data_IF_793696444270
#
_entry.id   IF_793696444270
#
_cell.length_a   1.000
_cell.length_b   1.000
_cell.length_c   1.000
_cell.angle_alpha   90.00
_cell.angle_beta   90.00
_cell.angle_gamma   90.00
#
_symmetry.space_group_name_H-M   'P 1'
#
loop_
_entity.id
_entity.type
_entity.pdbx_description
1 polymer ?
#
# COMPACT_ATOMS: atom_id res chain seq x y z
N UNK A 1 24.66 -16.56 20.13
CA UNK A 1 24.20 -15.48 19.29
C UNK A 1 23.40 -16.50 18.43
N UNK A 2 22.19 -17.01 18.64
CA UNK A 2 21.15 -17.84 17.70
C UNK A 2 20.16 -17.00 16.83
N UNK A 3 20.80 -16.07 15.94
CA UNK A 3 19.82 -15.34 15.10
C UNK A 3 19.21 -16.21 13.84
N UNK A 4 18.29 -17.03 14.20
CA UNK A 4 17.31 -17.76 13.19
C UNK A 4 16.13 -16.40 12.57
N UNK A 5 15.95 -16.06 11.46
CA UNK A 5 14.75 -15.67 11.42
C UNK A 5 13.56 -16.37 10.50
N UNK A 6 12.92 -16.54 10.38
CA UNK A 6 11.91 -16.87 9.56
C UNK A 6 11.75 -16.72 7.93
N UNK A 7 12.31 -17.96 7.01
CA UNK A 7 12.40 -17.69 5.89
C UNK A 7 10.91 -17.68 5.07
N UNK A 8 10.32 -17.22 4.58
CA UNK A 8 8.90 -17.08 4.04
C UNK A 8 9.58 -16.37 2.39
N UNK A 9 9.30 -17.36 0.99
CA UNK A 9 8.93 -16.80 -0.03
C UNK A 9 8.17 -16.03 -0.57
N UNK A 10 8.54 -15.63 -1.54
CA UNK A 10 7.40 -15.05 -2.65
C UNK A 10 6.02 -15.61 -3.41
N UNK A 11 4.84 -15.38 -2.63
CA UNK A 11 3.88 -15.98 -3.66
C UNK A 11 3.61 -16.81 -4.56
N UNK A 12 3.58 -18.17 -4.63
CA UNK A 12 3.91 -19.18 -5.50
C UNK A 12 5.38 -19.53 -5.57
N UNK A 13 6.44 -19.15 -4.87
CA UNK A 13 7.87 -19.22 -5.33
C UNK A 13 8.61 -20.63 -5.09
N UNK A 14 7.44 -21.58 -4.54
CA UNK A 14 8.25 -22.55 -3.84
C UNK A 14 8.09 -23.51 -5.22
N UNK A 15 9.45 -24.45 -5.45
CA UNK A 15 9.39 -25.12 -6.67
C UNK A 15 9.95 -26.66 -6.27
N UNK A 16 10.01 -27.03 -4.71
CA UNK A 16 10.81 -27.96 -4.52
C UNK A 16 9.91 -28.38 -3.32
N UNK A 17 9.51 -29.99 -2.77
CA UNK A 17 9.44 -30.04 -1.35
C UNK A 17 10.31 -30.83 -0.27
N UNK A 18 11.30 -30.93 -0.78
CA UNK A 18 12.63 -31.50 -0.12
C UNK A 18 14.15 -30.39 -0.21
N UNK A 19 14.18 -30.23 -1.60
CA UNK A 19 15.43 -28.96 -1.71
C UNK A 19 15.06 -27.86 -0.82
N UNK A 20 13.70 -26.96 -1.08
CA UNK A 20 13.47 -25.71 -0.51
C UNK A 20 13.20 -25.91 1.59
N UNK A 21 12.84 -27.10 1.98
CA UNK A 21 13.12 -27.35 3.16
C UNK A 21 14.76 -27.18 3.97
N UNK A 22 15.50 -28.02 2.91
CA UNK A 22 16.83 -28.60 3.21
C UNK A 22 17.61 -26.69 2.85
N UNK A 23 17.01 -25.97 2.16
CA UNK A 23 17.42 -24.63 2.18
C UNK A 23 17.33 -23.52 3.21
N UNK A 24 16.10 -24.14 3.98
CA UNK A 24 15.58 -22.92 5.32
C UNK A 24 14.42 -22.44 5.17
N UNK A 25 13.71 -22.60 3.81
CA UNK A 25 12.28 -22.30 3.90
C UNK A 25 11.43 -23.07 4.65
N UNK A 26 10.45 -21.70 5.42
CA UNK A 26 10.39 -22.04 6.95
C UNK A 26 8.91 -22.28 6.66
N UNK A 27 8.08 -21.49 5.44
CA UNK A 27 6.71 -21.26 5.09
C UNK A 27 6.53 -21.11 3.67
N UNK A 28 5.38 -21.87 3.29
CA UNK A 28 4.87 -22.01 1.92
C UNK A 28 3.96 -21.49 1.75
N UNK A 29 3.58 -20.19 0.86
CA UNK A 29 2.57 -19.62 0.35
C UNK A 29 2.19 -18.99 -1.05
N UNK A 30 1.17 -19.00 -1.05
CA UNK A 30 -0.28 -18.76 -0.10
C UNK A 30 -0.45 -20.67 -0.08
N UNK A 31 -1.86 -20.58 0.60
CA UNK A 31 -2.56 -21.59 1.06
C UNK A 31 -3.70 -21.54 -0.03
N UNK A 32 -3.90 -23.10 -0.33
CA UNK A 32 -3.43 -24.24 0.14
C UNK A 32 -2.29 -24.25 -0.79
N UNK A 33 -1.11 -25.29 0.44
CA UNK A 33 0.29 -25.61 -0.17
C UNK A 33 0.19 -26.71 -1.46
N UNK A 34 1.11 -26.47 -1.93
CA UNK A 34 1.46 -27.01 -3.05
C UNK A 34 2.38 -28.44 -2.95
N UNK A 35 3.87 -28.14 -2.56
CA UNK A 35 4.63 -28.70 -2.30
C UNK A 35 4.71 -29.35 -1.05
N UNK A 36 4.29 -28.64 0.11
CA UNK A 36 4.46 -29.12 1.45
C UNK A 36 3.21 -30.04 1.85
N UNK A 37 1.79 -30.35 0.95
CA UNK A 37 1.19 -31.36 1.02
C UNK A 37 1.60 -32.75 0.90
N UNK A 38 1.20 -33.69 -0.27
CA UNK A 38 1.68 -34.68 -0.28
C UNK A 38 2.70 -35.19 -0.79
N UNK A 39 3.13 -34.19 -1.75
CA UNK A 39 5.03 -34.13 -2.03
C UNK A 39 5.98 -34.70 -0.67
N UNK A 40 5.51 -33.45 0.19
CA UNK A 40 6.72 -33.23 1.56
C UNK A 40 5.97 -35.03 1.97
N UNK A 41 5.09 -35.67 1.93
CA UNK A 41 5.30 -37.13 2.72
C UNK A 41 5.56 -38.38 1.91
N UNK A 42 6.18 -38.16 0.40
CA UNK A 42 6.35 -38.87 -0.44
C UNK A 42 7.75 -38.82 -0.10
N UNK A 43 8.63 -37.42 -0.23
CA UNK A 43 10.05 -36.99 0.74
C UNK A 43 10.32 -37.52 1.49
N UNK A 44 9.63 -37.67 2.95
CA UNK A 44 9.94 -38.08 3.90
C UNK A 44 9.72 -39.78 3.62
N UNK A 45 8.88 -40.56 3.31
CA UNK A 45 8.71 -41.76 3.04
C UNK A 45 9.61 -42.39 2.02
N UNK A 46 10.54 -41.59 1.23
CA UNK A 46 11.50 -42.05 0.21
C UNK A 46 13.08 -41.69 0.94
N UNK A 47 12.92 -41.09 2.43
CA UNK A 47 13.82 -40.81 2.86
C UNK A 47 15.24 -39.72 2.41
N UNK A 48 14.35 -38.72 1.79
CA UNK A 48 14.68 -37.66 1.04
C UNK A 48 14.65 -36.41 1.84
N UNK A 49 14.21 -36.58 3.03
CA UNK A 49 13.87 -35.50 4.09
C UNK A 49 13.97 -36.29 5.44
N UNK A 50 14.77 -35.79 6.46
CA UNK A 50 14.36 -36.28 7.98
C UNK A 50 13.13 -35.62 8.80
N UNK A 51 12.88 -36.23 9.77
CA UNK A 51 11.99 -35.35 10.72
C UNK A 51 12.44 -34.47 11.36
N UNK A 52 13.78 -34.60 11.72
CA UNK A 52 14.29 -33.25 12.09
C UNK A 52 14.38 -32.02 11.61
N UNK A 53 14.79 -32.11 9.98
CA UNK A 53 14.70 -31.23 9.41
C UNK A 53 13.67 -30.18 8.86
N UNK A 54 12.30 -31.21 9.22
CA UNK A 54 11.39 -30.45 9.70
C UNK A 54 10.79 -29.56 10.75
N UNK A 55 11.02 -30.79 11.56
CA UNK A 55 11.55 -29.98 13.15
C UNK A 55 11.82 -28.82 12.96
N UNK A 56 12.96 -28.15 12.42
CA UNK A 56 13.88 -27.02 12.64
C UNK A 56 13.06 -25.60 12.11
N UNK A 57 12.38 -26.21 10.65
CA UNK A 57 11.40 -24.97 9.67
C UNK A 57 10.41 -24.78 10.94
N UNK A 58 9.26 -25.92 11.66
CA UNK A 58 8.80 -25.94 12.28
C UNK A 58 8.66 -25.30 13.52
N UNK A 59 10.02 -25.12 14.42
CA UNK A 59 10.61 -24.22 14.99
C UNK A 59 10.45 -23.07 15.34
N UNK A 60 10.95 -22.69 13.70
CA UNK A 60 11.14 -20.93 13.32
C UNK A 60 9.41 -20.25 13.24
N UNK A 61 8.36 -21.43 12.59
CA UNK A 61 7.22 -20.85 12.37
C UNK A 61 6.61 -20.64 14.00
N UNK A 62 7.12 -21.35 14.68
CA UNK A 62 6.74 -21.43 16.20
C UNK A 62 7.26 -20.34 16.95
N UNK A 63 8.24 -19.80 16.64
CA UNK A 63 8.60 -18.54 17.35
C UNK A 63 7.97 -17.45 16.86
N UNK A 64 7.79 -17.19 15.72
CA UNK A 64 6.93 -16.60 15.35
C UNK A 64 5.66 -16.16 15.98
N UNK A 65 4.85 -17.54 15.96
CA UNK A 65 3.32 -17.71 16.57
C UNK A 65 3.58 -17.09 18.11
N UNK A 66 4.89 -17.67 18.62
CA UNK A 66 4.86 -17.06 20.37
C UNK A 66 5.10 -15.31 20.09
N UNK A 67 5.70 -14.87 19.13
CA UNK A 67 5.86 -13.45 18.97
C UNK A 67 4.75 -12.76 18.96
N UNK A 68 3.98 -13.28 17.84
CA UNK A 68 2.68 -12.56 17.60
C UNK A 68 1.85 -12.52 18.49
N UNK A 69 1.47 -13.92 19.05
CA UNK A 69 0.33 -14.34 20.26
C UNK A 69 0.44 -13.28 21.53
N UNK A 70 1.44 -12.33 21.31
CA UNK A 70 1.84 -11.25 22.45
C UNK A 70 1.05 -10.06 21.35
N UNK A 71 0.92 -9.93 21.09
CA UNK A 71 -0.47 -8.96 20.31
C UNK A 71 -1.28 -8.54 21.13
N UNK A 72 -2.06 -9.93 21.66
CA UNK A 72 -3.52 -9.67 22.16
C UNK A 72 -4.75 -9.52 20.90
N UNK A 73 -3.79 -10.00 19.59
CA UNK A 73 -4.50 -9.39 18.64
C UNK A 73 -5.50 -11.12 18.77
N UNK A 74 -6.67 -11.18 18.50
CA UNK A 74 -7.56 -12.32 18.38
C UNK A 74 -7.57 -12.87 16.97
N UNK A 75 -7.73 -14.21 16.61
CA UNK A 75 -8.06 -14.95 15.68
C UNK A 75 -8.62 -14.23 14.52
N UNK A 76 -8.75 -14.08 13.43
CA UNK A 76 -9.30 -13.52 12.28
C UNK A 76 -10.37 -12.24 12.97
N UNK A 77 -9.49 -11.46 13.33
CA UNK A 77 -9.97 -9.90 13.86
C UNK A 77 -10.08 -9.67 12.86
N UNK A 78 -11.50 -8.34 12.38
CA UNK A 78 -11.55 -7.95 11.42
C UNK A 78 -10.67 -6.70 11.26
N UNK A 79 -10.12 -6.24 10.32
CA UNK A 79 -9.17 -5.20 9.59
C UNK A 79 -9.89 -3.82 10.38
N UNK A 80 -9.62 -3.44 11.20
CA UNK A 80 -10.48 -2.16 11.67
C UNK A 80 -9.47 -0.87 12.25
N UNK A 81 -9.79 0.45 11.15
CA UNK A 81 -9.55 1.50 11.89
C UNK A 81 -9.85 2.68 11.11
N UNK A 82 -9.54 3.84 11.44
CA UNK A 82 -9.93 5.54 11.05
C UNK A 82 -8.90 5.99 11.16
N UNK A 83 -8.65 7.42 10.28
CA UNK A 83 -7.65 7.92 10.46
C UNK A 83 -7.85 8.73 11.72
N UNK A 84 -6.66 8.49 12.59
CA UNK A 84 -6.22 9.40 13.64
C UNK A 84 -5.68 10.80 12.98
N UNK A 85 -6.02 11.55 13.44
CA UNK A 85 -5.43 13.32 13.08
C UNK A 85 -3.77 13.31 13.42
N UNK A 86 -3.15 12.79 14.01
CA UNK A 86 -1.66 12.71 14.31
C UNK A 86 -0.84 11.37 13.61
N UNK A 87 -1.81 10.39 12.52
CA UNK A 87 -1.59 9.26 11.89
C UNK A 87 -1.85 10.33 10.22
N UNK A 88 -2.76 11.06 10.00
CA UNK A 88 -2.93 11.95 9.03
C UNK A 88 -1.49 12.98 8.76
N UNK A 89 -1.69 13.24 10.12
CA UNK A 89 -0.44 14.75 10.55
C UNK A 89 0.91 13.76 10.04
N UNK A 90 1.30 12.45 10.23
CA UNK A 90 2.64 11.72 10.38
C UNK A 90 2.58 11.79 8.58
N UNK A 91 2.02 10.91 7.69
CA UNK A 91 1.82 10.79 6.64
C UNK A 91 1.88 12.31 5.85
N UNK A 92 1.13 13.46 5.86
CA UNK A 92 1.23 14.62 5.34
C UNK A 92 2.91 14.87 5.58
N UNK A 93 3.57 14.74 6.34
CA UNK A 93 4.70 15.37 6.68
C UNK A 93 5.77 14.07 6.12
N UNK A 94 5.67 13.02 6.32
CA UNK A 94 6.38 12.24 5.55
C UNK A 94 6.83 12.14 3.68
N UNK A 95 5.31 12.64 3.52
CA UNK A 95 4.62 12.83 2.07
C UNK A 95 5.50 14.37 1.82
N UNK A 96 5.39 15.29 2.11
CA UNK A 96 6.24 16.34 1.75
C UNK A 96 8.17 16.36 1.93
N UNK A 97 8.68 15.54 3.04
CA UNK A 97 9.66 14.78 2.70
C UNK A 97 10.29 14.06 1.68
N UNK A 98 9.38 13.68 1.11
CA UNK A 98 9.97 12.38 0.27
C UNK A 98 9.31 13.51 -1.52
N UNK A 99 9.52 14.38 -1.29
CA UNK A 99 9.28 15.07 -2.35
C UNK A 99 10.80 15.41 -2.69
N UNK A 100 11.30 15.37 -4.25
CA UNK A 100 12.83 15.93 -4.42
C UNK A 100 12.25 17.08 -5.62
N UNK A 101 12.98 18.07 -5.50
CA UNK A 101 12.71 19.86 -6.38
C UNK A 101 13.85 19.21 -7.32
N UNK A 102 13.10 18.97 -8.76
CA UNK A 102 14.46 18.77 -9.57
C UNK A 102 14.80 19.95 -10.51
N UNK A 103 13.76 21.16 -10.37
CA UNK A 103 14.71 22.36 -11.03
C UNK A 103 13.50 23.42 -10.74
N UNK A 104 14.10 24.46 -10.00
CA UNK A 104 13.63 25.60 -9.84
C UNK A 104 14.67 26.66 -10.98
N UNK A 105 14.07 27.47 -12.07
CA UNK A 105 14.25 28.43 -12.51
C UNK A 105 14.03 29.99 -12.25
N UNK A 106 14.74 30.97 -12.29
CA UNK A 106 13.99 32.20 -12.16
C UNK A 106 13.25 32.32 -10.53
N UNK A 107 13.43 31.15 -9.29
CA UNK A 107 13.03 31.52 -8.22
C UNK A 107 11.50 31.37 -8.28
N UNK A 108 11.10 30.51 -9.37
CA UNK A 108 9.72 30.24 -9.38
C UNK A 108 8.75 30.09 -8.08
N UNK A 109 9.44 28.86 -7.50
CA UNK A 109 9.73 28.77 -6.08
C UNK A 109 9.54 28.83 -4.74
N UNK A 110 9.59 29.37 -3.49
CA UNK A 110 7.92 28.63 -3.72
C UNK A 110 7.22 29.81 -4.20
N UNK A 111 6.08 29.47 -4.70
CA UNK A 111 4.60 30.60 -4.74
C UNK A 111 3.87 31.39 -3.89
N UNK A 112 4.40 32.54 -3.79
CA UNK A 112 3.55 33.44 -2.53
C UNK A 112 2.50 34.20 -3.12
N UNK A 113 1.37 33.56 -2.43
CA UNK A 113 0.17 33.58 -2.22
C UNK A 113 -0.26 34.94 -2.04
N UNK A 114 0.71 35.59 -1.76
CA UNK A 114 0.74 37.53 -1.88
C UNK A 114 0.51 37.91 -3.42
N UNK A 115 0.92 37.57 -4.11
CA UNK A 115 1.33 38.12 -5.32
C UNK A 115 0.75 37.22 -6.71
N UNK A 116 -0.15 36.44 -6.20
CA UNK A 116 -0.98 35.86 -7.34
C UNK A 116 -2.31 35.80 -6.67
N UNK A 117 -3.11 36.11 -7.77
CA UNK A 117 -4.66 36.12 -8.00
C UNK A 117 -5.52 35.13 -8.45
N UNK A 118 -4.82 34.72 -9.29
CA UNK A 118 -5.58 33.42 -10.08
C UNK A 118 -4.15 32.28 -10.28
N UNK A 119 -5.08 31.30 -10.22
CA UNK A 119 -3.77 29.92 -10.37
C UNK A 119 -4.73 28.61 -11.57
N UNK A 120 -3.81 28.64 -12.38
CA UNK A 120 -4.43 27.37 -13.48
C UNK A 120 -3.23 25.70 -12.94
N UNK A 121 -4.45 25.05 -13.08
CA UNK A 121 -4.00 24.11 -12.90
C UNK A 121 -4.11 22.76 -13.98
N UNK A 122 -3.24 22.18 -14.56
CA UNK A 122 -3.25 21.66 -15.64
C UNK A 122 -2.81 20.42 -15.69
N UNK A 123 -3.26 19.04 -15.97
CA UNK A 123 -3.32 18.13 -15.90
C UNK A 123 -3.85 16.61 -16.02
N UNK A 124 -3.89 15.76 -16.16
CA UNK A 124 -4.61 14.32 -15.81
C UNK A 124 -4.40 14.13 -14.16
N UNK A 125 -3.17 13.99 -13.92
CA UNK A 125 -3.05 13.99 -12.34
C UNK A 125 -3.54 14.65 -11.27
N UNK A 126 -3.60 15.99 -11.42
CA UNK A 126 -3.92 17.21 -10.98
C UNK A 126 -5.10 16.34 -9.87
N UNK A 127 -6.15 16.34 -10.14
CA UNK A 127 -7.81 16.04 -9.72
C UNK A 127 -7.96 14.45 -9.68
N UNK A 128 -6.82 13.56 -10.05
CA UNK A 128 -7.14 12.14 -9.72
C UNK A 128 -6.11 11.46 -8.64
N UNK A 129 -6.70 10.33 -7.96
CA UNK A 129 -6.69 9.89 -7.29
C UNK A 129 -5.23 8.76 -6.55
N UNK A 130 -3.94 9.47 -6.94
CA UNK A 130 -2.59 9.04 -7.44
C UNK A 130 -2.08 8.76 -5.92
N UNK A 131 -2.29 7.86 -5.07
CA UNK A 131 -1.90 7.50 -3.84
C UNK A 131 -0.62 6.31 -3.77
N UNK A 132 -0.98 5.48 -4.67
CA UNK A 132 -0.44 4.29 -5.01
C UNK A 132 0.15 3.72 -5.95
N UNK A 133 1.25 2.90 -5.90
CA UNK A 133 1.61 2.12 -7.27
C UNK A 133 0.74 0.91 -7.78
N UNK A 134 0.27 0.26 -8.97
CA UNK A 134 -0.37 -1.15 -9.18
C UNK A 134 0.48 -2.40 -8.00
N UNK A 135 -0.46 -2.92 -8.10
CA UNK A 135 0.18 -4.83 -7.36
C UNK A 135 -0.07 -4.96 -5.76
N UNK A 136 1.03 -5.74 -5.40
CA UNK A 136 0.91 -6.14 -4.01
C UNK A 136 0.73 -4.95 -3.10
N UNK A 137 1.34 -3.66 -3.47
CA UNK A 137 1.49 -2.44 -2.45
C UNK A 137 0.26 -1.69 -2.63
N UNK A 138 -0.44 -1.84 -3.39
CA UNK A 138 -2.07 -1.33 -3.92
C UNK A 138 -3.02 -1.74 -2.73
N UNK A 139 -3.64 -0.31 -1.62
CA UNK A 139 -4.33 -0.64 -1.05
C UNK A 139 -5.12 0.83 -1.00
N UNK A 140 -6.62 0.34 0.00
CA UNK A 140 -7.81 1.25 -0.34
C UNK A 140 -7.22 2.05 0.81
N UNK A 141 -7.11 3.52 0.47
CA UNK A 141 -7.14 4.71 1.24
C UNK A 141 -8.20 5.06 2.03
N UNK A 142 -8.30 5.18 3.47
CA UNK A 142 -9.73 5.47 3.88
C UNK A 142 -9.84 7.03 3.64
N UNK A 143 -8.82 7.60 3.41
CA UNK A 143 -8.98 9.41 3.11
C UNK A 143 -8.17 9.35 2.28
N UNK A 144 -8.23 10.02 0.76
CA UNK A 144 -7.26 10.49 -0.15
C UNK A 144 -7.51 12.18 -0.31
N UNK A 145 -6.37 13.06 -0.84
CA UNK A 145 -6.68 14.31 -1.15
C UNK A 145 -5.96 14.43 -2.23
N UNK A 146 -6.26 14.97 -3.24
CA UNK A 146 -5.75 15.21 -5.00
C UNK A 146 -4.71 16.56 -4.72
N UNK A 147 -3.78 16.53 -5.63
CA UNK A 147 -3.07 17.71 -6.14
C UNK A 147 -3.66 19.26 -5.77
N UNK A 148 -5.04 19.27 -6.75
CA UNK A 148 -5.56 20.06 -7.01
C UNK A 148 -6.88 20.57 -5.75
N UNK A 149 -7.02 20.06 -4.66
CA UNK A 149 -7.74 19.96 -3.23
C UNK A 149 -6.64 20.61 -2.53
N UNK A 150 -5.62 19.63 -2.46
CA UNK A 150 -4.38 20.24 -1.78
C UNK A 150 -3.99 21.79 -1.71
N UNK A 151 -3.62 22.27 -3.40
CA UNK A 151 -3.26 23.65 -3.90
C UNK A 151 -4.82 24.46 -3.09
N UNK A 152 -5.86 23.86 -3.49
CA UNK A 152 -7.04 24.54 -3.06
C UNK A 152 -7.22 24.69 -1.72
N UNK A 153 -7.04 23.75 -0.89
CA UNK A 153 -6.54 24.40 0.64
C UNK A 153 -5.80 25.17 1.00
N UNK A 154 -4.66 25.24 0.50
CA UNK A 154 -3.57 25.70 0.87
C UNK A 154 -3.36 26.98 0.54
N UNK A 155 -3.80 27.40 -0.66
CA UNK A 155 -4.65 28.68 -0.78
C UNK A 155 -5.62 29.55 0.02
N UNK A 156 -6.80 28.50 -0.08
CA UNK A 156 -7.97 29.01 1.37
C UNK A 156 -7.12 29.22 2.51
N UNK A 157 -6.37 28.43 3.22
CA UNK A 157 -5.51 29.09 4.51
C UNK A 157 -4.88 30.18 4.61
N UNK A 158 -4.64 30.63 3.86
CA UNK A 158 -4.16 32.08 3.36
C UNK A 158 -4.85 33.34 3.76
N UNK A 159 -6.39 33.32 3.02
CA UNK A 159 -6.99 34.07 3.27
C UNK A 159 -7.32 35.20 2.19
N UNK A 160 -6.36 35.02 1.21
CA UNK A 160 -6.24 35.48 0.37
C UNK A 160 -7.25 35.03 -1.11
N UNK A 161 -8.03 35.55 -1.57
CA UNK A 161 -8.94 35.31 -2.57
C UNK A 161 -7.76 35.11 -3.86
N UNK A 162 -7.80 33.83 -4.07
CA UNK A 162 -6.80 33.62 -5.12
C UNK A 162 -7.93 32.33 -5.80
N UNK A 163 -8.09 32.91 -7.12
CA UNK A 163 -9.10 32.23 -8.24
C UNK A 163 -8.67 30.78 -8.69
N UNK A 164 -8.61 29.58 -8.01
CA UNK A 164 -8.64 28.36 -8.71
C UNK A 164 -9.03 28.04 -10.13
N UNK A 165 -8.51 27.93 -10.89
CA UNK A 165 -9.23 26.90 -12.27
C UNK A 165 -8.16 25.85 -12.67
N UNK A 166 -9.20 24.89 -13.23
CA UNK A 166 -8.98 23.54 -13.28
C UNK A 166 -9.51 23.35 -14.81
N UNK A 167 -7.92 22.30 -15.67
CA UNK A 167 -8.22 22.40 -17.12
C UNK A 167 -7.60 20.79 -16.91
N UNK A 168 -8.52 20.12 -17.59
CA UNK A 168 -7.68 18.43 -18.05
C UNK A 168 -6.33 18.30 -18.67
N UNK A 169 -6.50 19.22 -19.99
CA UNK A 169 -5.32 19.32 -20.51
C UNK A 169 -5.64 17.94 -21.71
N UNK A 170 -4.61 17.24 -20.94
CA UNK A 170 -4.73 15.66 -22.10
C UNK A 170 -5.58 14.37 -21.33
N UNK A 171 -5.30 13.17 -21.88
CA UNK A 171 -5.67 12.17 -20.65
C UNK A 171 -4.32 11.26 -20.80
N UNK A 172 -4.24 10.51 -19.78
CA UNK A 172 -3.01 10.08 -19.19
C UNK A 172 -2.98 8.76 -18.91
N UNK A 173 -4.87 8.20 -19.05
CA UNK A 173 -4.87 7.02 -18.45
C UNK A 173 -4.51 5.80 -19.85
N UNK A 174 -3.87 4.29 -18.77
CA UNK A 174 -3.34 3.45 -20.00
C UNK A 174 -4.61 2.30 -20.27
N UNK A 175 -5.54 2.33 -19.29
CA UNK A 175 -7.16 1.88 -19.93
C UNK A 175 -7.93 2.42 -19.94
N UNK A 176 -9.17 2.77 -20.27
CA UNK A 176 -10.42 3.70 -20.02
C UNK A 176 -10.88 3.63 -18.32
N UNK A 177 -10.84 4.87 -18.05
CA UNK A 177 -11.30 5.17 -16.63
C UNK A 177 -12.53 4.38 -16.18
N UNK A 178 -11.98 3.71 -14.96
CA UNK A 178 -13.26 3.13 -14.70
C UNK A 178 -14.52 4.35 -14.08
N UNK A 179 -15.85 4.18 -14.28
CA UNK A 179 -17.17 4.93 -13.79
C UNK A 179 -16.93 5.30 -12.70
N UNK A 180 -16.08 6.66 -12.15
CA UNK A 180 -15.93 7.37 -10.97
C UNK A 180 -17.26 7.12 -9.96
N UNK A 181 -16.81 7.66 -9.18
CA UNK A 181 -18.17 7.91 -7.77
C UNK A 181 -18.61 9.09 -8.21
N UNK A 182 -17.77 10.12 -8.76
CA UNK A 182 -18.57 11.56 -9.10
C UNK A 182 -19.26 11.35 -10.18
N UNK A 183 -19.28 9.99 -10.66
CA UNK A 183 -20.40 10.17 -11.95
C UNK A 183 -21.54 9.05 -11.38
N UNK A 184 -21.40 8.26 -10.49
CA UNK A 184 -22.24 7.26 -10.10
C UNK A 184 -22.94 7.66 -9.00
N UNK A 185 -24.57 8.00 -9.30
CA UNK A 185 -25.48 8.15 -7.84
C UNK A 185 -26.13 7.58 -7.59
N UNK A 186 -26.15 6.96 -6.21
CA UNK A 186 -27.78 6.13 -5.61
C UNK A 186 -29.08 6.71 -6.49
N UNK A 187 -30.01 5.30 -6.52
CA UNK A 187 -31.11 6.03 -6.85
C UNK A 187 -31.63 7.15 -6.36
N UNK A 188 -31.22 7.72 -5.04
CA UNK A 188 -31.91 8.51 -4.29
C UNK A 188 -31.15 9.79 -4.96
N UNK A 189 -29.94 9.55 -5.57
CA UNK A 189 -29.22 10.73 -5.92
C UNK A 189 -28.03 11.39 -5.69
N UNK A 190 -27.28 10.58 -4.55
CA UNK A 190 -26.45 10.44 -3.85
C UNK A 190 -24.83 10.13 -4.02
N UNK A 191 -23.46 10.92 -4.18
CA UNK A 191 -22.92 10.63 -4.55
C UNK A 191 -22.07 9.31 -3.95
N UNK A 192 -21.59 8.01 -4.72
CA UNK A 192 -21.07 6.74 -3.87
C UNK A 192 -19.86 7.63 -3.23
N UNK A 193 -19.77 7.37 -2.23
CA UNK A 193 -18.24 7.60 -1.66
C UNK A 193 -18.81 8.28 -0.29
N UNK A 194 -20.05 8.55 0.36
CA UNK A 194 -19.67 8.71 2.07
C UNK A 194 -20.23 7.83 2.77
N UNK A 195 -19.19 6.90 3.09
CA UNK A 195 -18.93 5.97 3.91
C UNK A 195 -16.93 6.49 4.48
#
# INVERSE_FOLDING_TARGET
MDSSCLTVVNRYGTYSADASIKAGLDLEMPGPPTWRADALQRCVTAQKIRVPEIDDRVREVLKLINRVAKSGIPENADETGEPEPETVSLLREAAAHANVLLKNSESLLPLSAKDVTSIGVIGPNADAPVFSGGGSANLRPYKHTTALEGIAAALADTGNKVEVQYTLGAHAHKEAPLLGAKHLKTKAGEPEGSL
#
